data_IF_159851964021
#
_entry.id   IF_159851964021
#
_cell.length_a   1.000
_cell.length_b   1.000
_cell.length_c   1.000
_cell.angle_alpha   90.00
_cell.angle_beta   90.00
_cell.angle_gamma   90.00
#
_symmetry.space_group_name_H-M   'P 1'
#
loop_
_entity.id
_entity.type
_entity.pdbx_description
1 polymer ?
#
# COMPACT_ATOMS: atom_id res chain seq x y z
N UNK A 1 12.57 7.33 16.89
CA UNK A 1 11.65 7.03 17.75
C UNK A 1 12.26 5.48 18.61
N UNK A 2 11.50 5.56 20.08
CA UNK A 2 11.42 4.29 20.97
C UNK A 2 11.06 3.29 20.02
N UNK A 3 11.77 2.04 20.20
CA UNK A 3 10.90 0.68 19.65
C UNK A 3 9.24 0.82 20.07
N UNK A 4 9.04 0.74 21.58
CA UNK A 4 8.13 1.16 22.34
C UNK A 4 6.68 1.86 22.05
N UNK A 5 7.31 2.94 21.09
CA UNK A 5 6.62 3.79 20.76
C UNK A 5 6.21 3.59 19.50
N UNK A 6 6.69 2.76 18.55
CA UNK A 6 6.30 2.30 17.06
C UNK A 6 5.56 0.86 17.32
N UNK A 7 5.78 0.23 18.51
CA UNK A 7 5.05 -0.91 18.87
C UNK A 7 3.92 -0.56 19.41
N UNK A 8 3.36 0.31 20.22
CA UNK A 8 1.97 1.38 20.74
C UNK A 8 1.18 1.55 19.26
N UNK A 9 2.04 2.40 18.80
CA UNK A 9 0.92 2.49 17.01
C UNK A 9 0.60 1.02 16.69
N UNK A 10 1.28 0.39 15.83
CA UNK A 10 1.17 -0.74 15.47
C UNK A 10 -0.37 -1.29 16.16
N UNK A 11 0.00 -1.55 17.46
CA UNK A 11 -1.05 -1.58 18.80
C UNK A 11 -2.20 -1.21 18.00
N UNK A 12 -2.79 -0.08 17.98
CA UNK A 12 -3.54 1.07 17.23
C UNK A 12 -4.04 0.32 16.25
N UNK A 13 -3.48 0.10 15.27
CA UNK A 13 -3.33 -0.12 13.94
C UNK A 13 -4.41 -1.57 14.02
N UNK A 14 -3.63 -2.79 14.77
CA UNK A 14 -3.80 -4.11 14.96
C UNK A 14 -5.51 -3.69 15.63
N UNK A 15 -5.32 -3.22 16.69
CA UNK A 15 -6.59 -2.93 17.24
C UNK A 15 -7.71 -2.78 16.49
N UNK A 16 -7.76 -1.82 15.67
CA UNK A 16 -8.63 -1.15 14.67
C UNK A 16 -8.62 -2.39 13.31
N UNK A 17 -8.01 -3.16 13.17
CA UNK A 17 -8.01 -4.31 12.13
C UNK A 17 -9.11 -5.49 12.80
N UNK A 18 -8.68 -5.99 14.03
CA UNK A 18 -9.11 -6.72 14.97
C UNK A 18 -10.91 -6.52 14.84
N UNK A 19 -11.22 -4.77 15.14
CA UNK A 19 -12.81 -4.60 15.61
C UNK A 19 -13.00 -4.89 14.41
N UNK A 20 -12.62 -4.87 13.38
CA UNK A 20 -12.79 -4.99 11.62
C UNK A 20 -13.25 -6.37 11.87
N UNK A 21 -12.21 -6.90 11.99
CA UNK A 21 -12.70 -9.00 11.51
C UNK A 21 -14.18 -9.44 12.71
N UNK A 22 -13.76 -8.84 13.71
CA UNK A 22 -15.06 -9.26 14.75
C UNK A 22 -16.24 -8.51 14.32
N UNK A 23 -16.18 -7.28 13.91
CA UNK A 23 -17.45 -6.58 13.27
C UNK A 23 -18.03 -7.90 11.83
N UNK A 24 -17.50 -8.08 11.25
CA UNK A 24 -17.51 -9.01 9.96
C UNK A 24 -18.15 -10.19 10.98
N UNK A 25 -17.41 -10.96 11.91
CA UNK A 25 -17.82 -12.33 12.01
C UNK A 25 -19.55 -11.90 12.98
N UNK A 26 -19.28 -11.49 13.56
CA UNK A 26 -20.82 -10.59 14.26
C UNK A 26 -21.80 -9.81 13.41
N UNK A 27 -21.42 -10.10 11.99
CA UNK A 27 -22.30 -9.84 11.16
C UNK A 27 -22.32 -8.32 10.58
N UNK A 28 -21.93 -7.21 11.79
CA UNK A 28 -22.18 -6.07 11.37
C UNK A 28 -22.02 -5.94 10.17
N UNK A 29 -20.68 -6.20 9.44
CA UNK A 29 -20.02 -6.24 8.04
C UNK A 29 -20.49 -7.21 7.17
N UNK A 30 -20.36 -7.05 6.27
CA UNK A 30 -20.53 -8.39 4.77
C UNK A 30 -19.79 -7.69 3.80
N UNK A 31 -19.50 -8.65 2.69
CA UNK A 31 -18.99 -8.94 1.27
C UNK A 31 -19.59 -7.53 0.47
N UNK A 32 -21.20 -7.38 0.63
CA UNK A 32 -21.30 -5.97 0.11
C UNK A 32 -21.25 -4.86 0.86
N UNK A 33 -21.25 -4.74 2.35
CA UNK A 33 -21.00 -3.48 2.99
C UNK A 33 -19.33 -3.11 2.43
N UNK A 34 -18.79 -4.07 3.03
CA UNK A 34 -17.23 -4.08 2.55
C UNK A 34 -17.05 -3.40 1.01
N UNK A 35 -17.89 -4.12 0.32
CA UNK A 35 -17.67 -3.50 -1.37
C UNK A 35 -17.72 -2.14 -1.40
N UNK A 36 -18.98 -1.65 -0.54
CA UNK A 36 -19.41 -0.33 -0.85
C UNK A 36 -19.00 0.41 0.32
N UNK A 37 -17.63 -0.19 1.49
CA UNK A 37 -17.01 0.96 2.26
C UNK A 37 -15.84 1.12 0.91
N UNK A 38 -15.10 -0.18 0.59
CA UNK A 38 -14.34 0.24 -0.57
C UNK A 38 -14.54 1.56 -1.59
N UNK A 39 -15.58 1.19 -2.09
CA UNK A 39 -16.06 2.40 -3.17
C UNK A 39 -16.02 4.10 -2.56
N UNK A 40 -16.65 3.98 -1.26
CA UNK A 40 -16.43 4.92 -0.67
C UNK A 40 -15.07 5.72 -0.27
N UNK A 41 -14.35 4.83 0.26
CA UNK A 41 -12.82 5.32 0.56
C UNK A 41 -12.15 5.83 -0.69
N UNK A 42 -12.04 4.61 -1.64
CA UNK A 42 -11.59 4.90 -3.23
C UNK A 42 -11.84 6.21 -3.87
N UNK A 43 -13.27 6.02 -3.45
CA UNK A 43 -14.17 7.48 -4.73
C UNK A 43 -14.22 8.75 -4.00
N UNK A 44 -14.25 8.96 -2.51
CA UNK A 44 -14.22 10.18 -1.86
C UNK A 44 -13.05 9.90 -0.90
N UNK A 45 -12.96 9.64 0.16
CA UNK A 45 -12.05 9.68 1.50
C UNK A 45 -10.79 10.10 1.33
N UNK A 46 -10.16 8.75 0.54
CA UNK A 46 -9.31 8.67 -0.11
C UNK A 46 -8.42 9.80 -0.62
N UNK A 47 -9.00 10.47 -1.75
CA UNK A 47 -9.05 11.81 -2.52
C UNK A 47 -9.04 12.87 -1.67
N UNK A 48 -10.00 13.07 -0.41
CA UNK A 48 -9.62 14.00 0.35
C UNK A 48 -8.63 14.25 0.79
N UNK A 49 -8.20 13.13 1.48
CA UNK A 49 -7.10 12.53 1.89
C UNK A 49 -5.79 13.12 1.47
N UNK A 50 -5.60 13.01 -0.10
CA UNK A 50 -4.44 13.35 -0.73
C UNK A 50 -4.55 14.69 -0.96
N UNK A 51 -5.76 14.99 -1.16
CA UNK A 51 -5.52 16.15 -1.38
C UNK A 51 -5.38 17.62 -0.40
N UNK A 52 -6.04 17.36 0.95
CA UNK A 52 -5.69 17.64 2.21
C UNK A 52 -4.34 17.31 2.70
N UNK A 53 -3.56 16.61 2.07
CA UNK A 53 -2.14 16.71 2.09
C UNK A 53 -1.28 17.56 1.70
N UNK A 54 -1.29 18.79 1.15
CA UNK A 54 -1.06 19.39 -0.06
C UNK A 54 -1.28 20.98 0.54
N UNK A 55 -2.82 21.04 1.43
CA UNK A 55 -3.51 22.14 2.47
C UNK A 55 -2.64 22.26 3.42
N UNK A 56 -2.30 21.13 4.25
CA UNK A 56 -2.06 21.19 5.92
C UNK A 56 -0.33 21.73 6.14
N UNK A 57 0.18 22.29 4.75
CA UNK A 57 1.65 22.42 5.67
C UNK A 57 1.95 24.07 5.50
N UNK A 58 2.58 24.80 6.23
CA UNK A 58 2.93 25.81 6.09
C UNK A 58 3.89 26.73 4.96
N UNK A 59 5.06 25.02 4.29
CA UNK A 59 5.83 24.67 3.76
C UNK A 59 5.47 23.82 2.36
N UNK A 60 4.90 23.58 1.43
CA UNK A 60 4.73 22.84 0.67
C UNK A 60 6.45 22.41 0.13
N UNK A 61 6.26 21.07 -0.08
CA UNK A 61 7.54 20.25 -0.41
C UNK A 61 8.40 21.14 -1.61
N UNK A 62 9.25 21.16 -1.41
CA UNK A 62 10.66 21.41 -2.58
C UNK A 62 10.61 21.15 -3.71
N UNK A 63 10.28 21.66 -5.33
CA UNK A 63 10.61 20.78 -6.37
C UNK A 63 11.63 19.81 -6.28
N UNK A 64 12.82 19.95 -5.71
CA UNK A 64 14.35 18.94 -5.45
C UNK A 64 13.49 17.22 -4.55
N UNK A 65 12.41 18.06 -3.60
CA UNK A 65 12.35 16.87 -2.80
C UNK A 65 11.00 16.34 -3.47
N UNK A 66 10.17 17.15 -4.43
CA UNK A 66 9.30 16.02 -5.50
C UNK A 66 10.11 15.10 -6.30
N UNK A 67 11.07 16.03 -7.01
CA UNK A 67 12.21 15.10 -7.76
C UNK A 67 12.93 13.87 -7.14
N UNK A 68 13.31 14.02 -5.68
CA UNK A 68 13.60 13.43 -5.08
C UNK A 68 13.05 11.82 -4.68
N UNK A 69 11.66 12.16 -4.47
CA UNK A 69 10.28 10.84 -4.05
C UNK A 69 10.40 10.34 -6.00
N UNK A 70 10.44 10.74 -7.02
CA UNK A 70 10.39 10.38 -8.19
C UNK A 70 11.65 9.46 -8.20
N UNK A 71 12.63 9.70 -8.01
CA UNK A 71 13.77 8.84 -7.83
C UNK A 71 13.71 7.88 -7.59
N UNK A 72 13.49 7.98 -6.44
CA UNK A 72 13.37 6.71 -5.01
C UNK A 72 11.91 5.74 -5.77
N UNK A 73 11.42 6.61 -6.44
CA UNK A 73 10.14 5.83 -6.92
C UNK A 73 10.00 4.64 -8.04
N UNK A 74 11.06 5.26 -9.11
CA UNK A 74 11.76 4.60 -9.91
C UNK A 74 12.77 3.12 -9.69
N UNK A 75 13.33 3.31 -8.68
CA UNK A 75 14.28 2.50 -7.69
C UNK A 75 13.16 1.34 -7.00
N UNK A 76 12.42 1.89 -6.26
CA UNK A 76 10.66 1.40 -5.67
C UNK A 76 11.16 -0.30 -6.52
N UNK A 77 9.73 0.80 -7.34
CA UNK A 77 9.33 -0.07 -8.78
C UNK A 77 10.18 -0.91 -9.27
N UNK A 78 11.74 -0.91 -9.65
CA UNK A 78 12.44 -1.29 -10.88
C UNK A 78 13.01 -2.43 -9.84
N UNK A 79 13.21 -1.97 -8.59
CA UNK A 79 13.59 -3.50 -7.28
C UNK A 79 12.05 -4.83 -7.62
N UNK A 80 11.23 -3.81 -7.32
CA UNK A 80 9.98 -4.95 -7.40
C UNK A 80 9.52 -6.03 -8.87
N UNK A 81 9.69 -5.01 -10.12
CA UNK A 81 9.72 -5.84 -10.59
C UNK A 81 10.80 -6.71 -11.55
N UNK A 82 12.42 -6.15 -11.02
CA UNK A 82 13.56 -7.25 -10.85
C UNK A 82 12.89 -8.68 -10.09
N UNK A 83 12.76 -8.57 -9.02
CA UNK A 83 12.01 -9.33 -7.89
C UNK A 83 11.21 -10.36 -8.58
N UNK A 84 10.45 -9.70 -9.45
CA UNK A 84 9.39 -10.57 -10.04
C UNK A 84 9.61 -11.08 -11.24
N UNK A 85 11.21 -11.14 -11.81
CA UNK A 85 11.67 -11.28 -13.02
C UNK A 85 12.19 -12.63 -12.50
N UNK A 86 12.73 -12.36 -11.10
CA UNK A 86 13.42 -13.59 -10.51
C UNK A 86 12.62 -14.84 -9.61
N UNK A 87 11.09 -14.27 -10.07
CA UNK A 87 10.43 -15.16 -8.64
C UNK A 87 10.57 -16.98 -9.31
N UNK A 88 10.49 -16.97 -10.72
CA UNK A 88 10.29 -18.48 -11.19
C UNK A 88 11.30 -19.16 -10.67
N UNK A 89 12.23 -18.89 -10.07
CA UNK A 89 13.94 -19.65 -10.13
C UNK A 89 13.93 -19.42 -8.59
N UNK A 90 12.96 -18.28 -7.67
CA UNK A 90 13.23 -18.72 -6.15
C UNK A 90 11.65 -19.15 -5.69
N UNK A 91 10.57 -19.40 -6.04
CA UNK A 91 9.77 -19.37 -5.79
C UNK A 91 9.14 -20.76 -6.60
N UNK A 92 8.72 -20.98 -7.91
CA UNK A 92 8.70 -21.81 -8.63
C UNK A 92 7.13 -22.00 -8.57
N UNK A 93 6.74 -23.26 -8.90
CA UNK A 93 4.85 -23.32 -8.66
C UNK A 93 4.29 -23.30 -10.28
N UNK A 94 3.11 -23.16 -9.91
CA UNK A 94 2.29 -23.51 -11.15
C UNK A 94 2.33 -22.07 -12.38
N UNK A 95 2.04 -21.95 -13.26
CA UNK A 95 1.95 -20.51 -14.12
C UNK A 95 0.68 -19.57 -13.52
N UNK A 96 -0.32 -20.13 -12.89
CA UNK A 96 -1.13 -19.25 -12.44
C UNK A 96 -0.72 -18.49 -10.82
N UNK A 97 0.38 -19.63 -10.27
CA UNK A 97 0.06 -19.31 -8.62
C UNK A 97 1.52 -18.27 -9.00
N UNK A 98 2.84 -18.16 -10.22
CA UNK A 98 3.77 -17.51 -10.36
C UNK A 98 3.19 -16.08 -10.55
N UNK A 99 2.04 -15.98 -11.33
CA UNK A 99 1.59 -14.70 -11.46
C UNK A 99 1.14 -13.71 -10.49
N UNK A 100 0.26 -14.52 -9.10
CA UNK A 100 -0.08 -13.78 -7.81
C UNK A 100 1.33 -13.43 -7.10
N UNK A 101 2.66 -14.71 -7.21
CA UNK A 101 3.77 -14.03 -6.54
C UNK A 101 4.11 -13.07 -7.10
N UNK A 102 4.82 -12.98 -8.40
CA UNK A 102 5.03 -11.69 -9.15
C UNK A 102 4.12 -9.98 -9.12
N UNK A 103 3.12 -10.37 -8.62
CA UNK A 103 2.02 -9.11 -8.69
C UNK A 103 2.32 -8.66 -6.88
N UNK A 104 2.42 -10.02 -6.00
CA UNK A 104 3.05 -9.66 -4.63
C UNK A 104 3.98 -8.89 -4.20
N UNK A 105 4.95 -9.39 -5.05
CA UNK A 105 6.50 -8.85 -4.78
C UNK A 105 6.63 -7.37 -5.38
N UNK A 106 5.81 -6.94 -6.61
CA UNK A 106 5.34 -5.58 -6.60
C UNK A 106 4.66 -4.76 -6.33
N UNK A 107 3.89 -5.45 -5.87
CA UNK A 107 2.36 -4.14 -5.56
C UNK A 107 2.27 -4.80 -3.78
N UNK A 108 2.72 -3.94 -3.03
CA UNK A 108 1.89 -3.60 -1.90
C UNK A 108 0.98 -3.18 -1.50
N UNK A 109 0.17 -2.78 -0.35
CA UNK A 109 -1.28 -2.26 0.52
C UNK A 109 -0.25 -0.60 0.57
N UNK A 110 -0.20 -0.33 -0.24
CA UNK A 110 0.34 1.12 0.49
C UNK A 110 -1.01 1.87 0.77
N UNK A 111 -1.84 2.25 0.14
CA UNK A 111 -3.00 2.86 0.89
C UNK A 111 -3.88 2.77 1.83
N UNK A 112 -4.55 1.35 1.71
CA UNK A 112 -5.23 0.84 3.19
C UNK A 112 -4.19 0.63 4.37
N UNK A 113 -3.41 0.37 4.60
CA UNK A 113 -2.30 0.20 5.59
C UNK A 113 -1.03 0.97 5.58
N UNK A 114 -0.52 1.53 4.34
CA UNK A 114 0.81 2.00 3.95
C UNK A 114 0.72 3.72 4.53
N UNK A 115 -0.53 4.44 3.53
CA UNK A 115 -0.91 5.58 4.72
C UNK A 115 -1.04 6.29 5.99
N UNK A 116 -2.05 4.68 6.92
CA UNK A 116 -1.61 5.24 8.19
C UNK A 116 -1.03 5.22 8.55
N UNK A 117 0.11 4.20 8.46
CA UNK A 117 1.44 3.15 9.36
C UNK A 117 2.58 4.77 8.55
N UNK A 118 2.18 5.19 7.50
CA UNK A 118 3.40 6.26 7.18
C UNK A 118 3.18 7.19 8.28
N UNK A 119 1.74 7.49 8.11
CA UNK A 119 1.56 9.23 9.51
C UNK A 119 1.76 8.80 10.76
N UNK A 120 1.51 7.39 11.06
CA UNK A 120 1.62 7.07 12.74
C UNK A 120 2.78 7.14 12.84
N UNK A 121 4.43 6.52 12.11
CA UNK A 121 6.14 6.54 12.02
C UNK A 121 6.56 7.77 11.61
N UNK A 122 6.21 8.49 10.65
CA UNK A 122 6.69 9.98 10.44
C UNK A 122 5.72 11.18 10.15
N UNK A 123 4.79 11.08 10.74
CA UNK A 123 3.41 12.29 10.87
C UNK A 123 3.16 12.66 9.68
N UNK A 124 2.26 13.65 9.76
CA UNK A 124 1.62 14.12 8.71
C UNK A 124 2.38 14.25 7.47
N UNK A 125 3.52 14.56 7.77
CA UNK A 125 4.13 15.09 6.90
C UNK A 125 5.03 14.02 5.18
N UNK A 126 4.44 12.87 6.02
CA UNK A 126 5.08 11.78 5.45
C UNK A 126 3.63 11.65 4.25
N UNK A 127 2.35 12.01 4.79
CA UNK A 127 1.13 11.44 3.57
C UNK A 127 1.72 12.11 2.32
N UNK A 128 2.53 13.09 1.97
CA UNK A 128 2.49 13.62 0.78
C UNK A 128 3.53 13.29 -0.10
N UNK A 129 4.88 12.80 0.77
CA UNK A 129 5.97 11.75 0.45
C UNK A 129 5.42 10.20 -0.09
N UNK A 130 3.97 10.13 0.52
CA UNK A 130 3.76 8.46 0.08
C UNK A 130 2.84 8.46 -0.80
N UNK A 131 2.13 9.38 -1.16
CA UNK A 131 1.11 9.20 -1.86
C UNK A 131 1.71 9.70 -3.52
N UNK A 132 3.01 10.34 -3.34
CA UNK A 132 3.75 10.49 -4.84
C UNK A 132 4.26 8.98 -4.93
N UNK A 133 4.94 8.18 -4.33
CA UNK A 133 5.26 6.76 -4.64
C UNK A 133 4.27 5.90 -4.79
N UNK A 134 2.96 6.24 -3.80
CA UNK A 134 1.83 5.39 -4.93
C UNK A 134 1.23 5.88 -5.92
N UNK A 135 1.46 6.94 -6.50
CA UNK A 135 0.87 7.15 -8.02
C UNK A 135 1.34 6.25 -9.09
N UNK A 136 2.46 5.67 -9.35
CA UNK A 136 3.14 4.79 -9.69
C UNK A 136 2.13 3.10 -9.40
N UNK A 137 1.53 3.04 -8.16
CA UNK A 137 1.49 1.83 -8.12
C UNK A 137 -0.48 1.67 -8.46
N UNK A 138 -0.84 2.89 -8.82
CA UNK A 138 -2.39 2.89 -9.57
C UNK A 138 -2.38 2.60 -10.81
N UNK A 139 -1.45 3.50 -11.48
CA UNK A 139 -0.85 3.16 -13.07
C UNK A 139 -0.60 2.24 -13.52
N UNK A 140 0.30 0.90 -12.53
CA UNK A 140 1.05 -0.02 -12.94
C UNK A 140 0.14 -1.23 -12.71
N UNK A 141 -0.36 -0.61 -11.53
CA UNK A 141 -1.11 -2.21 -11.22
C UNK A 141 -2.29 -2.54 -11.78
N UNK A 142 -2.91 -1.19 -12.29
CA UNK A 142 -4.22 -1.34 -12.98
C UNK A 142 -4.26 -2.06 -14.78
N UNK A 143 -2.90 -1.26 -14.90
CA UNK A 143 -2.40 -2.03 -16.25
C UNK A 143 -1.84 -3.22 -16.80
N UNK A 144 -0.60 -3.60 -15.95
CA UNK A 144 0.24 -4.30 -15.72
C UNK A 144 -0.42 -5.51 -14.91
N UNK A 145 -1.13 -4.95 -14.14
CA UNK A 145 -1.86 -6.64 -12.80
C UNK A 145 -2.43 -7.69 -13.22
N UNK A 146 -3.40 -7.14 -14.66
CA UNK A 146 -4.45 -8.05 -15.43
C UNK A 146 -2.92 -9.41 -15.90
N UNK A 147 -1.94 -8.93 -16.36
CA UNK A 147 -1.38 -9.24 -17.48
C UNK A 147 -0.64 -10.26 -16.56
N UNK A 148 0.26 -9.67 -15.64
CA UNK A 148 0.78 -10.60 -14.36
C UNK A 148 0.08 -11.77 -13.79
N UNK A 149 -1.09 -11.62 -13.22
CA UNK A 149 -1.85 -11.92 -12.53
C UNK A 149 -2.79 -13.61 -13.47
N UNK A 150 -2.71 -12.60 -14.91
CA UNK A 150 -3.51 -14.23 -16.31
C UNK A 150 -3.16 -14.00 -17.27
N UNK A 151 -2.16 -13.61 -17.49
CA UNK A 151 -0.89 -13.22 -19.33
C UNK A 151 -2.58 -12.28 -19.95
N UNK A 152 -2.99 -11.69 -19.27
CA UNK A 152 -4.51 -10.63 -20.63
C UNK A 152 -4.24 -9.40 -20.20
N UNK A 153 -3.69 -8.83 -21.38
CA UNK A 153 -3.71 -6.94 -21.01
C UNK A 153 -5.50 -6.57 -21.44
N UNK A 154 -5.63 -6.23 -20.45
CA UNK A 154 -7.30 -5.67 -21.42
C UNK A 154 -6.66 -4.34 -20.38
N UNK A 155 -5.90 -3.08 -21.05
CA UNK A 155 -5.90 -1.90 -20.41
C UNK A 155 -7.39 -1.09 -20.89
N UNK A 156 -7.60 -0.33 -19.44
CA UNK A 156 -8.98 -0.01 -19.82
C UNK A 156 -8.71 1.12 -18.88
N UNK A 157 -8.62 2.62 -20.17
CA UNK A 157 -8.35 3.86 -20.37
C UNK A 157 -9.06 4.51 -18.77
N UNK A 158 -10.59 4.10 -18.81
CA UNK A 158 -11.04 4.33 -17.52
C UNK A 158 -10.64 4.35 -16.08
N UNK A 159 -9.76 3.45 -16.22
CA UNK A 159 -8.80 3.05 -14.56
C UNK A 159 -7.81 4.27 -14.38
N UNK A 160 -7.27 4.64 -15.34
CA UNK A 160 -6.52 5.92 -15.43
C UNK A 160 -6.86 7.15 -14.73
N UNK A 161 -8.28 7.49 -14.97
CA UNK A 161 -9.59 8.52 -14.57
C UNK A 161 -9.96 8.20 -12.93
N UNK A 162 -9.34 6.87 -12.18
CA UNK A 162 -9.86 6.83 -10.93
C UNK A 162 -10.01 8.14 -10.01
N UNK A 163 -10.69 8.14 -9.00
CA UNK A 163 -10.56 9.42 -8.31
C UNK A 163 -9.42 9.70 -7.39
N UNK A 164 -9.04 8.66 -7.17
CA UNK A 164 -7.10 8.92 -6.25
C UNK A 164 -6.34 9.37 -6.94
N UNK A 165 -6.34 8.59 -8.44
CA UNK A 165 -5.20 9.08 -9.65
C UNK A 165 -5.27 10.47 -9.78
N UNK A 166 -6.88 10.98 -9.96
CA UNK A 166 -6.85 12.44 -10.41
C UNK A 166 -6.45 13.34 -8.84
N UNK A 167 -7.05 13.38 -7.50
CA UNK A 167 -6.49 13.51 -6.76
C UNK A 167 -4.85 13.50 -6.47
N UNK A 168 -4.40 12.18 -7.07
CA UNK A 168 -2.69 12.43 -6.75
C UNK A 168 -1.87 13.42 -7.84
N UNK A 169 -2.87 13.03 -9.13
CA UNK A 169 -1.94 14.48 -10.17
C UNK A 169 -2.64 16.16 -9.41
N UNK A 170 -3.54 16.01 -8.88
CA UNK A 170 -4.05 17.66 -8.62
C UNK A 170 -3.13 17.96 -7.30
N UNK A 171 -2.83 17.08 -6.44
CA UNK A 171 -1.65 17.29 -5.41
C UNK A 171 -0.62 17.95 -5.70
N UNK A 172 0.50 17.12 -6.58
CA UNK A 172 1.25 17.22 -7.34
C UNK A 172 1.02 18.80 -7.99
N UNK A 173 0.45 19.01 -8.89
CA UNK A 173 0.11 20.25 -9.37
C UNK A 173 0.32 21.88 -8.63
N UNK A 174 -0.95 21.41 -7.63
CA UNK A 174 -0.72 22.10 -6.22
C UNK A 174 0.83 22.40 -5.72
N UNK A 175 1.06 21.27 -5.41
CA UNK A 175 2.72 21.37 -5.05
C UNK A 175 3.91 22.40 -5.78
N UNK A 176 3.60 21.67 -7.19
CA UNK A 176 4.75 22.22 -7.90
C UNK A 176 4.46 23.58 -8.32
N UNK A 177 3.09 24.15 -8.65
CA UNK A 177 3.06 25.36 -8.82
C UNK A 177 2.82 26.20 -7.66
N UNK A 178 3.13 25.73 -6.44
CA UNK A 178 3.02 26.66 -5.34
C UNK A 178 1.78 26.96 -5.01
N UNK A 179 0.19 26.56 -5.43
CA UNK A 179 -0.71 27.03 -5.19
C UNK A 179 -1.77 26.76 -4.20
N UNK A 180 -2.05 28.48 -3.27
CA UNK A 180 -2.58 28.73 -1.80
C UNK A 180 -3.64 28.16 -2.03
N UNK A 181 -3.92 26.82 -1.61
CA UNK A 181 -5.38 26.04 -1.32
C UNK A 181 -6.37 26.81 -0.34
N UNK A 182 -7.38 27.41 -0.29
CA UNK A 182 -8.52 28.17 1.00
C UNK A 182 -8.39 27.38 2.22
N UNK A 183 -8.37 28.04 3.58
CA UNK A 183 -8.01 27.35 4.21
C UNK A 183 -9.12 26.85 4.80
N UNK A 184 -10.46 27.19 5.06
CA UNK A 184 -11.51 26.29 4.85
C UNK A 184 -11.86 25.01 4.01
N UNK A 185 -11.28 25.05 2.84
CA UNK A 185 -10.89 23.91 1.86
C UNK A 185 -10.52 22.82 2.69
N UNK A 186 -9.32 23.47 2.73
CA UNK A 186 -7.88 22.55 3.52
C UNK A 186 -8.84 21.78 4.50
N UNK A 187 -9.04 22.28 5.85
CA UNK A 187 -9.79 22.18 6.78
C UNK A 187 -11.12 20.68 6.36
N UNK A 188 -12.28 21.06 5.20
CA UNK A 188 -13.11 20.10 4.82
C UNK A 188 -12.66 19.08 4.23
N UNK A 189 -11.37 18.98 3.60
CA UNK A 189 -10.40 18.07 2.76
C UNK A 189 -9.74 17.05 4.15
N UNK A 190 -9.06 17.57 4.94
CA UNK A 190 -8.61 17.04 6.03
C UNK A 190 -9.54 16.29 6.78
N UNK A 191 -10.16 16.94 7.11
CA UNK A 191 -11.41 16.17 8.16
C UNK A 191 -12.25 15.11 8.04
N UNK A 192 -12.66 15.00 6.15
CA UNK A 192 -12.98 14.07 5.70
C UNK A 192 -11.57 12.87 5.69
N UNK A 193 -10.80 13.34 4.81
CA UNK A 193 -9.44 12.34 4.20
C UNK A 193 -8.98 11.44 6.01
N UNK A 194 -9.39 12.08 7.11
CA UNK A 194 -8.91 11.42 8.34
C UNK A 194 -9.74 10.19 8.86
N UNK A 195 -11.02 10.34 8.04
CA UNK A 195 -11.89 8.93 8.14
C UNK A 195 -10.69 7.32 7.40
N UNK A 196 -9.86 8.27 6.74
CA UNK A 196 -9.07 7.11 5.79
C UNK A 196 -8.64 5.56 6.68
N UNK A 197 -8.30 6.46 8.09
CA UNK A 197 -6.82 5.39 8.73
C UNK A 197 -8.01 4.50 9.39
N UNK A 198 -8.84 4.62 10.11
CA UNK A 198 -9.83 3.90 11.02
C UNK A 198 -10.59 3.41 10.13
N UNK A 199 -11.45 3.66 8.96
CA UNK A 199 -12.05 3.01 7.84
C UNK A 199 -11.41 2.30 6.94
N UNK A 200 -10.15 1.99 6.44
CA UNK A 200 -9.32 1.37 5.96
C UNK A 200 -8.70 0.19 6.71
N UNK A 201 -8.33 0.21 8.06
CA UNK A 201 -8.21 -0.48 9.16
C UNK A 201 -9.16 -1.34 9.50
N UNK A 202 -10.41 -1.05 9.52
CA UNK A 202 -11.97 -1.65 9.88
C UNK A 202 -11.82 -2.51 8.33
N UNK A 203 -12.09 -2.08 6.97
CA UNK A 203 -12.06 -2.96 6.31
C UNK A 203 -11.58 -3.84 6.19
N UNK A 204 -9.92 -3.64 5.88
CA UNK A 204 -8.93 -4.69 6.24
C UNK A 204 -9.19 -6.03 6.64
N UNK A 205 -9.57 -5.69 8.19
CA UNK A 205 -9.71 -6.34 8.99
C UNK A 205 -11.32 -7.01 8.52
N UNK A 206 -12.51 -6.79 8.24
CA UNK A 206 -13.48 -6.80 7.65
C UNK A 206 -13.18 -8.35 6.25
N UNK A 207 -12.26 -7.93 5.42
CA UNK A 207 -11.83 -8.53 4.58
C UNK A 207 -11.04 -9.91 4.92
N UNK A 208 -9.85 -9.68 5.83
CA UNK A 208 -9.56 -10.92 6.32
C UNK A 208 -10.33 -11.90 6.74
N UNK A 209 -11.48 -11.69 7.77
CA UNK A 209 -12.27 -12.59 8.41
C UNK A 209 -13.15 -13.25 6.94
N UNK A 210 -13.15 -13.08 5.80
CA UNK A 210 -13.55 -14.36 4.38
C UNK A 210 -12.56 -14.56 4.11
N UNK A 211 -11.12 -14.46 4.31
CA UNK A 211 -10.29 -15.79 4.00
C UNK A 211 -9.87 -16.91 4.46
N UNK A 212 -9.70 -17.79 3.56
CA UNK A 212 -9.25 -19.32 4.04
C UNK A 212 -8.32 -19.98 4.81
N UNK A 213 -8.26 -19.52 6.38
CA UNK A 213 -7.01 -19.20 7.24
C UNK A 213 -6.13 -20.93 7.12
N UNK A 214 -6.89 -21.89 6.85
CA UNK A 214 -6.19 -23.31 6.92
C UNK A 214 -5.28 -23.63 5.87
N UNK A 215 -5.12 -23.19 4.86
CA UNK A 215 -4.18 -23.64 4.00
C UNK A 215 -2.73 -22.73 3.92
N UNK A 216 -2.95 -20.79 4.14
CA UNK A 216 -2.29 -20.43 4.23
C UNK A 216 -0.45 -20.47 4.92
N UNK A 217 -0.91 -21.57 6.10
CA UNK A 217 -0.12 -21.59 6.74
C UNK A 217 0.79 -23.12 6.24
N UNK A 218 0.25 -23.99 5.50
CA UNK A 218 0.49 -24.93 5.08
C UNK A 218 1.48 -25.03 3.91
N UNK A 219 1.95 -24.04 3.53
CA UNK A 219 2.83 -24.03 1.73
C UNK A 219 4.25 -23.38 2.19
N UNK A 220 4.72 -23.89 1.95
CA UNK A 220 6.46 -23.00 2.48
C UNK A 220 6.63 -22.14 1.10
N UNK A 221 6.29 -22.15 0.34
CA UNK A 221 6.21 -21.48 -0.96
C UNK A 221 5.60 -19.77 -0.42
N UNK A 222 4.29 -19.90 0.30
CA UNK A 222 3.69 -18.67 1.06
C UNK A 222 4.54 -18.45 2.06
N UNK A 223 5.17 -18.83 2.82
CA UNK A 223 6.40 -18.56 4.10
C UNK A 223 7.50 -17.46 3.24
N UNK A 224 7.61 -18.51 2.30
CA UNK A 224 9.16 -17.81 1.86
C UNK A 224 8.70 -16.67 1.02
N UNK A 225 7.54 -16.32 0.23
CA UNK A 225 7.09 -15.30 -0.27
C UNK A 225 6.70 -14.25 0.67
N UNK A 226 6.25 -14.37 1.77
CA UNK A 226 5.88 -13.89 2.55
C UNK A 226 7.60 -13.03 3.24
N UNK A 227 8.35 -14.03 3.99
CA UNK A 227 9.60 -13.47 3.80
C UNK A 227 10.71 -12.37 3.37
N UNK A 228 10.56 -12.85 1.81
CA UNK A 228 11.06 -12.40 0.72
C UNK A 228 10.35 -10.66 0.76
N UNK A 229 9.14 -10.56 0.30
CA UNK A 229 8.07 -9.69 0.84
C UNK A 229 8.18 -8.31 1.34
N UNK A 230 8.31 -9.25 2.97
CA UNK A 230 8.21 -8.09 4.27
C UNK A 230 9.43 -7.70 4.67
N UNK A 231 11.04 -8.80 4.26
CA UNK A 231 11.43 -8.61 5.18
C UNK A 231 13.12 -8.38 4.03
N UNK A 232 13.20 -9.20 2.87
CA UNK A 232 14.32 -8.86 2.09
C UNK A 232 14.01 -8.39 1.52
N UNK A 233 12.63 -8.00 0.20
CA UNK A 233 13.00 -6.65 -0.61
C UNK A 233 13.16 -4.86 0.13
N UNK A 234 12.42 -4.78 1.46
CA UNK A 234 12.89 -3.16 2.21
C UNK A 234 13.86 -3.04 2.75
N UNK A 235 14.72 -4.47 3.14
CA UNK A 235 16.27 -4.35 3.41
C UNK A 235 17.15 -4.02 2.21
N UNK A 236 16.88 -4.90 0.91
CA UNK A 236 17.16 -4.28 -0.07
C UNK A 236 17.20 -3.05 -0.80
N UNK A 237 16.17 -2.78 -0.26
CA UNK A 237 15.87 -1.09 -0.73
C UNK A 237 16.49 -0.30 -0.01
N UNK A 238 16.67 0.08 0.93
CA UNK A 238 17.12 0.62 2.60
C UNK A 238 18.57 0.40 2.41
N UNK A 239 19.36 -0.81 1.98
CA UNK A 239 20.81 -0.74 1.85
C UNK A 239 21.11 -0.03 0.32
N UNK A 240 20.50 0.01 -0.32
CA UNK A 240 20.15 0.45 -2.19
C UNK A 240 20.31 2.15 -1.93
N UNK A 241 19.25 2.52 -1.46
CA UNK A 241 19.41 3.92 -0.97
C UNK A 241 20.48 4.59 -0.27
N UNK A 242 20.87 3.74 0.99
CA UNK A 242 21.48 3.93 1.77
C UNK A 242 23.03 3.99 1.05
N UNK A 243 23.12 3.45 0.22
CA UNK A 243 24.96 3.26 -0.78
C UNK A 243 24.74 4.30 -1.84
N UNK A 244 23.65 4.65 -2.27
CA UNK A 244 23.35 5.31 -3.49
C UNK A 244 23.22 7.31 -3.22
N UNK A 245 22.68 7.41 -2.04
CA UNK A 245 22.07 8.60 -1.71
C UNK A 245 21.09 9.00 -2.61
N UNK A 246 20.16 8.14 -2.96
CA UNK A 246 19.06 8.82 -3.37
C UNK A 246 18.31 8.95 -2.66
N UNK A 247 17.50 10.05 -2.83
CA UNK A 247 16.55 10.66 -1.82
C UNK A 247 16.77 11.27 -0.71
N UNK A 248 16.21 11.91 0.10
CA UNK A 248 16.17 12.62 1.57
C UNK A 248 15.67 10.75 2.39
N UNK A 249 16.45 11.48 3.69
CA UNK A 249 16.37 10.37 4.69
C UNK A 249 14.95 10.06 5.24
N UNK A 250 13.64 10.70 5.26
CA UNK A 250 12.76 11.16 5.23
C UNK A 250 11.98 9.89 4.03
N UNK A 251 11.83 10.37 3.08
CA UNK A 251 11.45 9.68 2.13
C UNK A 251 12.30 8.62 1.97
N UNK A 252 13.09 8.20 1.90
CA UNK A 252 14.11 6.78 1.82
C UNK A 252 13.11 5.61 2.93
N UNK A 253 13.17 6.11 4.23
CA UNK A 253 12.77 5.25 5.41
C UNK A 253 10.89 5.54 4.97
N UNK A 254 10.21 6.45 4.67
CA UNK A 254 8.93 6.12 3.56
C UNK A 254 8.64 4.98 2.98
N UNK A 255 9.52 5.24 1.71
CA UNK A 255 9.64 4.29 1.10
C UNK A 255 9.71 2.87 1.15
N UNK A 256 10.86 2.25 2.32
CA UNK A 256 11.13 1.57 2.69
C UNK A 256 10.15 0.79 3.72
N UNK A 257 9.39 1.55 4.38
CA UNK A 257 8.46 1.25 5.23
C UNK A 257 7.02 1.21 3.71
N UNK A 258 6.78 1.43 3.42
CA UNK A 258 6.11 1.12 2.05
C UNK A 258 6.23 -0.04 1.31
N UNK A 259 7.60 -0.23 1.45
CA UNK A 259 7.55 -1.59 0.61
C UNK A 259 8.33 -2.86 1.83
N UNK A 260 7.89 -2.47 3.21
CA UNK A 260 7.48 -3.59 3.94
C UNK A 260 5.65 -3.95 3.84
N UNK A 261 5.04 -3.04 3.52
CA UNK A 261 3.41 -3.53 3.83
C UNK A 261 2.97 -4.77 2.81
N UNK A 262 2.17 -5.78 3.48
CA UNK A 262 1.78 -6.43 2.80
C UNK A 262 1.47 -6.49 1.55
N UNK A 263 0.90 -7.76 1.30
CA UNK A 263 0.42 -7.98 -0.32
C UNK A 263 -1.06 -6.83 -0.87
N UNK A 264 -0.94 -6.22 -1.78
CA UNK A 264 -2.35 -5.23 -2.12
C UNK A 264 -3.45 -5.97 -2.24
N UNK A 265 -4.68 -5.18 -1.48
CA UNK A 265 -5.74 -6.22 -1.44
C UNK A 265 -6.24 -5.99 -2.64
N UNK A 266 -6.07 -5.21 -3.45
CA UNK A 266 -7.10 -5.14 -4.95
C UNK A 266 -6.60 -6.51 -5.79
N UNK A 267 -5.38 -7.07 -5.29
CA UNK A 267 -5.06 -7.91 -6.34
C UNK A 267 -5.97 -9.14 -6.16
N UNK A 268 -6.74 -9.44 -5.54
CA UNK A 268 -7.79 -10.48 -5.29
C UNK A 268 -8.94 -10.05 -6.01
N UNK A 269 -9.36 -8.64 -5.96
CA UNK A 269 -10.09 -8.54 -7.45
C UNK A 269 -9.75 -8.52 -8.39
N UNK A 270 -8.74 -8.23 -8.87
CA UNK A 270 -8.05 -8.21 -10.50
C UNK A 270 -7.40 -9.84 -10.81
N UNK A 271 -7.16 -10.51 -9.80
CA UNK A 271 -7.94 -11.98 -9.64
C UNK A 271 -8.47 -12.31 -9.98
N UNK A 272 -9.78 -11.96 -9.95
CA UNK A 272 -10.88 -12.81 -9.52
C UNK A 272 -11.68 -12.53 -10.92
N UNK A 273 -11.52 -10.72 -11.83
CA UNK A 273 -12.26 -10.04 -12.62
C UNK A 273 -11.14 -10.79 -14.15
N UNK A 274 -9.38 -11.16 -13.83
CA UNK A 274 -9.16 -11.29 -14.78
C UNK A 274 -9.01 -13.17 -15.37
N UNK A 275 -9.25 -13.76 -14.15
CA UNK A 275 -9.44 -15.39 -14.05
C UNK A 275 -7.83 -15.82 -13.46
N UNK A 276 -6.77 -14.95 -12.59
CA UNK A 276 -6.07 -15.50 -12.02
C UNK A 276 -6.37 -16.21 -10.96
N UNK A 277 -5.62 -17.14 -10.24
CA UNK A 277 -5.42 -18.07 -9.34
C UNK A 277 -5.97 -16.94 -7.59
N UNK A 278 -7.25 -16.44 -7.49
CA UNK A 278 -7.89 -16.25 -6.30
C UNK A 278 -7.67 -17.09 -5.05
N UNK A 279 -7.10 -18.30 -4.84
CA UNK A 279 -6.86 -18.67 -3.65
C UNK A 279 -5.52 -18.94 -3.42
N UNK A 280 -4.80 -18.43 -4.32
CA UNK A 280 -3.25 -18.34 -3.66
C UNK A 280 -3.24 -16.81 -3.40
N UNK A 281 -3.65 -16.10 -4.04
CA UNK A 281 -3.65 -14.29 -4.47
C UNK A 281 -4.55 -14.06 -2.46
N UNK A 282 -5.49 -15.01 -2.05
CA UNK A 282 -6.14 -14.63 -0.51
C UNK A 282 -5.43 -14.93 0.50
N UNK A 283 -4.62 -16.60 -0.25
CA UNK A 283 -3.42 -16.79 0.69
C UNK A 283 -2.08 -15.68 1.39
N UNK A 284 -1.80 -15.19 0.11
CA UNK A 284 -0.67 -14.40 0.39
C UNK A 284 -1.15 -13.27 0.43
N UNK A 285 -1.99 -12.21 0.33
CA UNK A 285 -2.47 -11.49 1.02
C UNK A 285 -2.89 -11.60 2.73
N UNK A 286 -3.32 -12.96 3.11
CA UNK A 286 -3.82 -13.19 4.67
C UNK A 286 -2.35 -13.21 5.14
N UNK A 287 -2.04 -14.20 4.63
CA UNK A 287 -0.40 -14.36 5.42
C UNK A 287 0.23 -13.56 5.28
N UNK A 288 0.72 -12.71 4.35
CA UNK A 288 1.74 -11.25 4.61
C UNK A 288 1.19 -10.09 5.56
N UNK A 289 0.07 -9.78 5.68
CA UNK A 289 -1.24 -8.90 6.41
C UNK A 289 -0.92 -9.18 8.13
N UNK A 290 -1.04 -10.79 7.89
CA UNK A 290 -0.73 -11.44 9.60
C UNK A 290 0.79 -11.37 9.97
N UNK A 291 1.83 -11.59 9.00
CA UNK A 291 3.07 -11.40 9.04
C UNK A 291 3.69 -9.87 9.57
N UNK A 292 3.07 -8.73 8.74
CA UNK A 292 3.86 -7.60 8.89
C UNK A 292 3.23 -6.33 10.45
N UNK A 293 2.62 -7.66 11.20
CA UNK A 293 2.05 -6.86 12.23
C UNK A 293 3.52 -6.86 13.35
N UNK A 294 4.16 -8.10 12.93
CA UNK A 294 5.84 -8.38 13.63
C UNK A 294 6.84 -7.40 12.84
N UNK A 295 6.91 -7.67 11.23
CA UNK A 295 7.85 -7.16 10.55
C UNK A 295 7.82 -5.83 10.34
N UNK A 296 6.72 -5.09 10.63
CA UNK A 296 6.58 -3.05 10.74
C UNK A 296 7.51 -2.97 11.35
N UNK A 297 6.97 -3.22 13.01
CA UNK A 297 7.68 -2.47 13.96
C UNK A 297 9.04 -2.62 13.94
N UNK A 298 9.81 -4.14 13.36
CA UNK A 298 10.73 -4.71 13.85
C UNK A 298 11.83 -3.78 12.50
N UNK A 299 11.28 -3.75 11.58
CA UNK A 299 12.07 -2.47 10.84
C UNK A 299 11.78 -1.32 10.68
N UNK A 300 10.71 -0.81 11.45
CA UNK A 300 10.53 0.81 11.83
C UNK A 300 11.97 1.04 12.88
N UNK A 301 11.79 -0.36 13.16
CA UNK A 301 13.48 0.04 14.83
C UNK A 301 14.43 0.02 14.28
N UNK A 302 14.20 -0.08 12.98
CA UNK A 302 16.04 -0.36 12.70
C UNK A 302 16.74 0.89 11.42
N UNK A 303 15.40 1.55 11.42
CA UNK A 303 15.26 2.49 10.18
C UNK A 303 15.25 4.14 11.47
#
# INVERSE_FOLDING_TARGET
MSFFDVFSEMLVILFCMAAGFLAHKLGYLSKQTDQNLCRLLLGIIVPCLILGSVSAGDTLPSTGEILSVLKVAIVYYGLGFFSAALEPRLLGGMAKQQGVWRYSLIFSNMAFIGYPVSVALFGQEALFYAVILVLPFNLLSYSLGPLILAGQAKFRWQQLLSPCIVASVIALMVALFHINMPALLGECLNFTGSLTTPLSLLLVGSLLADLPFGRAFTSPRLWALAAFRLLILPIMLWLFLKWTGIGTPLVANIAVILMAMPTALNGSMLAMEYGGDTECMAQSIFLTTLMSIITIPVLAALL
#
